data_IF_480202926794
#
_entry.id   IF_480202926794
#
_cell.length_a   1.000
_cell.length_b   1.000
_cell.length_c   1.000
_cell.angle_alpha   90.00
_cell.angle_beta   90.00
_cell.angle_gamma   90.00
#
_symmetry.space_group_name_H-M   'P 1'
#
loop_
_entity.id
_entity.type
_entity.pdbx_description
1 polymer ?
#
# COMPACT_ATOMS: atom_id res chain seq x y z
N UNK A 1 -9.86 11.98 19.34
CA UNK A 1 -10.68 10.49 19.35
C UNK A 1 -11.75 10.59 19.14
N UNK A 2 -12.17 9.09 18.78
CA UNK A 2 -13.13 8.42 18.04
C UNK A 2 -13.72 7.17 18.71
N UNK A 3 -15.18 7.23 18.97
CA UNK A 3 -15.08 5.75 20.05
C UNK A 3 -16.67 5.57 18.85
N UNK A 4 -16.91 4.34 19.06
CA UNK A 4 -18.47 3.97 18.33
C UNK A 4 -19.40 4.73 19.52
N UNK A 5 -20.80 5.48 18.73
CA UNK A 5 -21.67 5.80 19.64
C UNK A 5 -22.18 5.05 20.09
N UNK A 6 -23.11 4.01 18.94
CA UNK A 6 -23.79 2.84 19.12
C UNK A 6 -23.32 1.82 21.09
N UNK A 7 -22.48 1.55 21.06
CA UNK A 7 -21.00 1.13 21.54
C UNK A 7 -21.88 1.81 22.86
N UNK A 8 -21.28 3.16 22.61
CA UNK A 8 -21.99 3.93 24.13
C UNK A 8 -23.20 3.97 24.53
N UNK A 9 -24.53 4.06 23.43
CA UNK A 9 -25.31 3.67 23.65
C UNK A 9 -26.05 1.92 24.02
N UNK A 10 -25.64 1.41 23.74
CA UNK A 10 -25.71 0.18 24.58
C UNK A 10 -24.98 0.23 25.66
N UNK A 11 -23.96 0.77 26.34
CA UNK A 11 -23.60 0.62 27.70
C UNK A 11 -24.22 1.50 28.47
N UNK A 12 -24.93 2.96 27.53
CA UNK A 12 -25.63 3.58 28.77
C UNK A 12 -27.33 2.49 28.96
N UNK A 13 -27.72 2.26 28.06
CA UNK A 13 -28.55 1.35 28.52
C UNK A 13 -28.50 -0.07 29.46
N UNK A 14 -27.38 -0.44 29.69
CA UNK A 14 -27.32 -1.54 30.19
C UNK A 14 -26.72 -1.27 31.55
N UNK A 15 -26.02 0.44 31.73
CA UNK A 15 -25.92 0.61 33.18
C UNK A 15 -27.04 0.77 33.65
N UNK A 16 -28.44 1.66 33.12
CA UNK A 16 -29.16 1.82 33.41
C UNK A 16 -30.24 0.44 34.02
N UNK A 17 -30.06 0.13 33.31
CA UNK A 17 -30.92 -1.78 33.29
C UNK A 17 -30.62 -2.00 35.01
N UNK A 18 -28.99 -1.97 35.04
CA UNK A 18 -28.41 -2.46 36.94
C UNK A 18 -28.96 -1.57 37.76
N UNK A 19 -28.94 0.13 37.44
CA UNK A 19 -29.07 1.12 38.40
C UNK A 19 -27.87 1.45 38.69
N UNK A 20 -26.98 1.32 37.71
CA UNK A 20 -25.32 1.59 37.90
C UNK A 20 -24.99 3.30 37.41
N UNK A 21 -24.85 4.24 38.69
CA UNK A 21 -24.30 5.62 37.76
C UNK A 21 -23.19 5.62 36.80
N UNK A 22 -23.44 6.06 36.00
CA UNK A 22 -22.00 6.14 34.56
C UNK A 22 -20.97 6.89 35.40
N UNK A 23 -21.48 7.70 36.61
CA UNK A 23 -20.15 8.64 37.27
C UNK A 23 -19.34 7.84 37.94
N UNK A 24 -20.13 6.47 38.17
CA UNK A 24 -19.11 5.21 39.08
C UNK A 24 -18.61 4.15 38.34
N UNK A 25 -18.23 4.40 37.18
CA UNK A 25 -17.57 3.42 35.98
C UNK A 25 -16.39 3.74 35.47
N UNK A 26 -15.77 3.06 34.73
CA UNK A 26 -14.56 3.38 34.20
C UNK A 26 -14.31 2.31 33.10
N UNK A 27 -14.40 2.76 31.91
CA UNK A 27 -14.10 1.72 30.50
C UNK A 27 -12.56 1.59 30.28
N UNK A 28 -12.36 -0.28 30.58
CA UNK A 28 -10.88 -0.27 30.92
C UNK A 28 -10.64 -1.32 29.76
N UNK A 29 -9.37 -2.02 29.38
CA UNK A 29 -9.35 -2.68 28.41
C UNK A 29 -9.20 -2.11 27.00
N UNK A 30 -9.67 -2.67 26.20
CA UNK A 30 -9.19 -2.35 24.80
C UNK A 30 -9.89 -1.19 24.15
N UNK A 31 -11.01 -0.42 25.11
CA UNK A 31 -11.77 0.77 24.87
C UNK A 31 -10.49 1.75 24.50
N UNK A 32 -10.25 2.26 25.68
CA UNK A 32 -8.91 2.98 25.73
C UNK A 32 -8.17 3.10 24.20
N UNK A 33 -7.90 1.57 23.73
CA UNK A 33 -6.81 1.30 22.57
C UNK A 33 -7.69 2.12 21.09
N UNK A 34 -9.21 2.13 21.30
CA UNK A 34 -10.15 2.12 20.58
C UNK A 34 -10.63 3.68 19.89
N UNK A 35 -10.84 4.22 21.77
CA UNK A 35 -10.79 5.82 21.53
C UNK A 35 -9.63 6.75 20.52
N UNK A 36 -8.74 5.98 21.35
CA UNK A 36 -7.40 6.66 20.61
C UNK A 36 -6.86 6.45 19.18
N UNK A 37 -7.86 5.54 18.29
CA UNK A 37 -7.24 4.84 16.97
C UNK A 37 -6.67 3.90 16.87
N UNK A 38 -5.70 3.59 17.94
CA UNK A 38 -4.70 2.57 17.93
C UNK A 38 -5.19 1.21 17.28
N UNK A 39 -6.55 0.40 17.87
CA UNK A 39 -6.80 -0.87 17.48
C UNK A 39 -8.60 -0.63 17.96
N UNK A 40 -9.14 -1.18 17.37
CA UNK A 40 -10.78 -1.61 17.50
C UNK A 40 -10.85 -2.59 18.72
N UNK A 41 -12.19 -2.04 19.32
CA UNK A 41 -12.09 -3.06 20.85
C UNK A 41 -13.17 -4.00 20.09
N UNK A 42 -13.06 -5.30 20.54
CA UNK A 42 -13.78 -6.27 20.54
C UNK A 42 -15.24 -6.78 21.19
N UNK A 43 -14.76 -6.12 22.44
CA UNK A 43 -15.73 -6.50 23.86
C UNK A 43 -15.32 -4.82 24.85
N UNK A 44 -16.56 -4.64 25.39
CA UNK A 44 -16.30 -3.49 26.41
C UNK A 44 -16.13 -3.85 28.04
N UNK A 45 -14.90 -3.68 28.51
CA UNK A 45 -14.17 -4.27 29.24
C UNK A 45 -14.57 -2.68 30.51
N UNK A 46 -15.30 -2.84 31.94
CA UNK A 46 -15.37 -1.84 32.75
C UNK A 46 -15.10 -1.95 34.35
N UNK A 47 -14.55 -1.52 35.17
CA UNK A 47 -14.67 -1.04 36.51
C UNK A 47 -15.79 -0.44 36.90
N UNK A 48 -16.25 -1.03 38.09
CA UNK A 48 -17.04 0.00 39.11
C UNK A 48 -16.80 -0.10 40.30
N UNK A 49 -17.28 1.43 41.14
CA UNK A 49 -17.38 1.59 42.66
C UNK A 49 -17.47 0.31 43.24
N UNK A 50 -16.79 0.43 44.28
CA UNK A 50 -16.85 -1.22 45.68
C UNK A 50 -18.47 -0.98 46.20
N UNK A 51 -19.21 0.02 46.11
CA UNK A 51 -20.59 0.60 46.48
C UNK A 51 -21.16 -0.57 45.90
N UNK A 52 -20.92 -1.14 44.80
CA UNK A 52 -21.95 -1.54 44.10
C UNK A 52 -21.71 -3.41 43.41
N UNK A 53 -20.06 -4.09 44.36
CA UNK A 53 -20.37 -4.92 44.43
C UNK A 53 -21.44 -5.94 45.58
N UNK A 54 -22.20 -5.91 44.90
CA UNK A 54 -23.53 -7.05 45.35
C UNK A 54 -23.85 -7.68 44.57
N UNK A 55 -24.46 -9.13 44.78
CA UNK A 55 -24.60 -10.50 43.91
C UNK A 55 -25.98 -9.92 42.52
N UNK A 56 -26.36 -9.21 42.71
CA UNK A 56 -26.99 -9.30 41.09
C UNK A 56 -27.27 -7.96 40.11
N UNK A 57 -26.29 -8.35 39.19
CA UNK A 57 -25.81 -7.49 37.75
C UNK A 57 -26.43 -8.59 37.15
N UNK A 58 -26.71 -8.29 35.76
CA UNK A 58 -27.19 -8.68 35.18
C UNK A 58 -26.23 -8.82 33.60
N UNK A 59 -25.68 -10.39 33.47
CA UNK A 59 -24.74 -10.78 32.17
C UNK A 59 -25.16 -10.11 30.99
N UNK A 60 -23.88 -9.92 30.05
CA UNK A 60 -24.05 -9.72 28.78
C UNK A 60 -22.88 -9.66 28.10
N UNK A 61 -23.13 -10.33 26.90
CA UNK A 61 -22.14 -11.35 25.94
C UNK A 61 -20.64 -10.29 25.32
N UNK A 62 -21.19 -8.50 25.63
CA UNK A 62 -20.54 -7.83 24.89
C UNK A 62 -19.87 -6.80 26.02
N UNK A 63 -20.95 -6.71 27.21
CA UNK A 63 -20.05 -5.62 28.04
C UNK A 63 -19.96 -6.45 29.61
N UNK A 64 -18.39 -6.41 29.57
CA UNK A 64 -17.81 -7.13 31.11
C UNK A 64 -17.54 -6.13 32.20
N UNK A 65 -17.82 -6.43 33.79
CA UNK A 65 -17.03 -6.03 34.55
C UNK A 65 -16.45 -6.85 35.35
N UNK A 66 -15.05 -5.88 34.95
CA UNK A 66 -13.56 -6.74 35.10
C UNK A 66 -13.19 -7.19 36.52
N UNK A 67 -12.45 -8.30 36.80
CA UNK A 67 -12.10 -8.78 37.94
C UNK A 67 -11.56 -7.79 38.74
N UNK A 68 -12.03 -7.45 40.00
CA UNK A 68 -11.25 -6.18 41.19
C UNK A 68 -10.76 -6.98 41.90
N UNK A 69 -9.66 -6.33 42.44
CA UNK A 69 -8.96 -4.96 41.94
C UNK A 69 -8.16 -4.83 40.33
N UNK A 70 -8.37 -4.17 39.22
CA UNK A 70 -8.14 -3.75 38.04
C UNK A 70 -6.69 -3.73 38.05
N UNK A 71 -6.17 -2.65 38.49
CA UNK A 71 -4.44 -2.78 38.97
C UNK A 71 -3.81 -2.66 40.41
N UNK A 72 -3.14 -3.11 39.85
CA UNK A 72 -1.83 -3.22 40.98
C UNK A 72 -1.56 -1.84 41.41
N UNK A 73 -1.37 -0.65 40.89
CA UNK A 73 -1.04 0.45 41.26
C UNK A 73 -1.99 1.22 42.47
N UNK A 74 -3.25 1.29 41.85
CA UNK A 74 -4.58 2.15 42.81
C UNK A 74 -5.52 1.30 42.19
N UNK A 75 -6.79 1.81 43.57
CA UNK A 75 -7.76 1.02 43.81
C UNK A 75 -8.64 1.30 42.33
N UNK A 76 -9.92 0.39 42.08
CA UNK A 76 -10.76 0.80 41.23
C UNK A 76 -11.57 2.19 41.43
N UNK A 77 -11.79 2.36 42.99
CA UNK A 77 -12.44 3.69 42.96
C UNK A 77 -11.56 4.76 42.75
N UNK A 78 -10.37 4.73 43.55
CA UNK A 78 -9.56 5.96 42.99
C UNK A 78 -9.20 6.26 41.69
N UNK A 79 -9.10 4.93 40.37
CA UNK A 79 -9.23 5.30 39.40
C UNK A 79 -10.55 5.90 38.84
N UNK A 80 -11.39 5.49 39.20
CA UNK A 80 -12.69 6.38 38.75
C UNK A 80 -12.87 7.76 39.07
N UNK A 81 -12.04 8.01 40.80
CA UNK A 81 -12.39 9.16 41.30
C UNK A 81 -11.20 10.37 41.02
N UNK A 82 -10.19 9.53 40.66
CA UNK A 82 -8.94 10.53 40.19
C UNK A 82 -9.15 10.95 38.06
N UNK A 83 -9.23 12.07 38.52
CA UNK A 83 -9.52 12.30 37.18
C UNK A 83 -7.93 12.58 35.95
N UNK A 84 -7.03 12.05 37.08
CA UNK A 84 -5.76 12.30 36.10
C UNK A 84 -5.60 10.80 35.90
N UNK A 85 -6.58 9.88 36.15
CA UNK A 85 -5.95 8.02 35.59
C UNK A 85 -7.13 7.96 35.03
N UNK A 86 -7.97 9.19 33.67
CA UNK A 86 -8.69 8.69 33.06
C UNK A 86 -8.97 10.13 32.19
N UNK A 87 -9.15 9.42 30.60
CA UNK A 87 -9.81 10.36 29.97
C UNK A 87 -11.39 10.21 29.63
N UNK A 88 -11.81 11.92 29.75
CA UNK A 88 -13.51 11.79 29.40
C UNK A 88 -13.69 12.01 28.30
N UNK A 89 -15.06 11.26 27.60
CA UNK A 89 -15.20 11.14 26.65
C UNK A 89 -16.73 10.77 26.42
N UNK A 90 -17.69 11.88 25.48
CA UNK A 90 -19.10 11.79 25.82
C UNK A 90 -19.51 11.50 27.09
N UNK A 91 -19.41 12.27 28.10
CA UNK A 91 -19.77 11.52 29.37
C UNK A 91 -19.28 10.38 30.29
N UNK A 92 -18.19 9.61 29.09
CA UNK A 92 -17.71 8.48 29.70
C UNK A 92 -16.30 8.56 30.18
N UNK A 93 -15.80 7.88 30.94
CA UNK A 93 -14.33 7.69 31.87
C UNK A 93 -13.67 6.16 31.30
N UNK A 94 -12.75 6.51 30.38
CA UNK A 94 -12.30 5.79 29.60
C UNK A 94 -10.04 5.65 30.47
N UNK A 95 -9.96 4.27 30.75
CA UNK A 95 -8.50 4.33 31.52
C UNK A 95 -7.85 5.32 30.88
N UNK A 96 -6.85 5.71 31.40
CA UNK A 96 -5.04 6.51 30.55
C UNK A 96 -4.56 5.25 30.09
N UNK A 97 -3.57 5.91 29.28
CA UNK A 97 -2.97 5.10 28.20
C UNK A 97 -1.82 4.22 29.01
N UNK A 98 -1.12 4.98 30.03
CA UNK A 98 -0.02 4.61 31.44
C UNK A 98 -0.53 3.34 32.06
N UNK A 99 -1.87 3.58 32.56
CA UNK A 99 -1.86 2.44 33.30
C UNK A 99 -2.63 1.20 32.36
N UNK A 100 -3.01 1.13 31.48
CA UNK A 100 -3.49 0.25 30.35
C UNK A 100 -1.93 -0.52 29.81
N UNK A 101 -0.83 0.44 29.50
CA UNK A 101 0.06 0.00 29.21
C UNK A 101 0.98 -0.76 30.64
N UNK A 102 0.51 -0.65 31.72
CA UNK A 102 0.90 -0.83 33.11
C UNK A 102 0.54 -2.54 33.05
N UNK A 103 -0.82 -2.39 33.30
CA UNK A 103 -1.63 -3.39 32.98
C UNK A 103 -0.85 -4.96 32.12
N UNK A 104 -1.23 -4.47 30.90
CA UNK A 104 -0.36 -5.14 29.73
C UNK A 104 0.73 -6.12 29.80
N UNK A 105 1.86 -4.48 30.57
CA UNK A 105 3.05 -5.14 31.08
C UNK A 105 3.22 -6.21 31.84
N UNK A 106 2.08 -5.58 32.79
CA UNK A 106 2.63 -6.81 34.40
C UNK A 106 2.25 -7.83 34.09
N UNK A 107 0.72 -7.77 33.47
CA UNK A 107 -0.12 -9.50 32.89
C UNK A 107 0.98 -10.47 31.55
N UNK A 108 1.69 -9.73 31.10
CA UNK A 108 2.94 -9.90 30.13
C UNK A 108 2.33 -11.13 29.19
N UNK A 109 0.94 -11.44 28.70
CA UNK A 109 0.17 -12.45 27.98
C UNK A 109 0.72 -12.23 26.59
N UNK A 110 0.86 -13.08 25.68
CA UNK A 110 0.84 -12.92 24.25
C UNK A 110 0.27 -12.06 23.53
N UNK A 111 -0.84 -12.08 23.71
CA UNK A 111 -2.17 -11.22 22.67
C UNK A 111 -1.92 -9.75 23.14
N UNK A 112 -1.32 -9.42 24.39
CA UNK A 112 -0.80 -8.19 24.40
C UNK A 112 0.40 -6.73 23.76
N UNK A 113 1.28 -7.84 23.24
CA UNK A 113 2.21 -7.75 22.89
C UNK A 113 2.47 -6.91 21.86
N UNK A 114 1.55 -7.04 20.62
CA UNK A 114 1.04 -6.02 19.72
C UNK A 114 0.76 -4.92 19.99
N UNK A 115 -0.17 -4.64 21.14
CA UNK A 115 -0.82 -3.43 21.68
C UNK A 115 0.45 -2.62 22.70
N UNK A 116 1.17 -3.50 23.03
CA UNK A 116 2.30 -2.93 23.96
C UNK A 116 3.35 -1.87 23.18
N UNK A 117 3.74 -2.55 21.92
CA UNK A 117 4.14 -1.87 20.85
C UNK A 117 3.81 -0.97 20.43
N UNK A 118 2.62 -0.78 20.20
CA UNK A 118 1.67 0.61 18.88
C UNK A 118 1.64 1.44 20.78
N UNK A 119 1.23 1.11 21.75
CA UNK A 119 1.53 2.19 22.83
C UNK A 119 2.97 2.50 23.10
N UNK A 120 3.76 1.49 23.02
CA UNK A 120 4.99 2.92 23.13
C UNK A 120 5.49 3.54 21.80
N UNK A 121 4.45 3.67 20.46
CA UNK A 121 5.09 4.03 19.52
C UNK A 121 4.14 5.54 19.61
N UNK A 122 3.04 5.49 19.90
CA UNK A 122 1.94 6.15 20.65
C UNK A 122 2.65 7.18 21.65
N UNK A 123 3.40 7.26 22.38
CA UNK A 123 4.04 7.49 23.47
C UNK A 123 5.28 8.33 22.60
N UNK A 124 6.28 8.10 22.24
CA UNK A 124 7.15 9.11 21.48
C UNK A 124 6.19 10.39 20.99
N UNK A 125 4.85 9.90 20.43
CA UNK A 125 4.70 10.99 20.12
C UNK A 125 3.77 12.21 20.70
N UNK A 126 2.96 11.96 22.18
CA UNK A 126 2.01 12.27 22.61
C UNK A 126 2.24 12.50 24.13
N UNK A 127 2.23 13.43 24.83
CA UNK A 127 1.98 13.57 26.23
C UNK A 127 1.66 12.43 27.27
N UNK A 128 3.31 11.55 27.17
CA UNK A 128 2.60 10.23 28.39
C UNK A 128 2.54 10.42 29.37
N UNK A 129 2.28 10.21 30.67
CA UNK A 129 2.80 10.51 32.00
C UNK A 129 3.38 9.48 32.59
N UNK A 130 5.11 8.99 32.33
CA UNK A 130 5.93 8.00 32.57
C UNK A 130 5.78 8.19 33.79
N UNK A 131 5.11 9.37 34.93
CA UNK A 131 5.78 9.46 36.00
C UNK A 131 4.68 8.51 36.92
N UNK A 132 3.46 7.95 36.14
CA UNK A 132 2.52 7.52 36.82
C UNK A 132 2.89 6.31 37.10
N UNK A 133 3.55 5.47 36.60
CA UNK A 133 3.99 4.40 36.27
C UNK A 133 5.52 3.51 36.46
N UNK A 134 6.32 4.74 36.25
CA UNK A 134 7.58 4.57 36.64
C UNK A 134 8.03 3.16 37.31
N UNK A 135 7.20 3.91 38.18
CA UNK A 135 7.80 3.62 39.68
C UNK A 135 7.41 1.52 39.83
N UNK A 136 6.51 1.40 39.25
CA UNK A 136 5.50 0.28 39.29
C UNK A 136 5.99 -0.72 38.02
N UNK A 137 6.87 -0.68 37.47
CA UNK A 137 7.34 -1.17 36.12
C UNK A 137 7.64 -2.17 36.12
N UNK A 138 7.41 -3.99 35.48
CA UNK A 138 8.45 -4.70 35.89
C UNK A 138 9.76 -4.82 35.27
N UNK A 139 10.50 -5.62 36.04
CA UNK A 139 11.71 -5.37 35.80
C UNK A 139 11.74 -5.91 33.93
N UNK A 140 12.80 -5.29 32.93
CA UNK A 140 12.59 -5.45 31.74
C UNK A 140 12.69 -7.56 31.41
N UNK A 141 12.04 -7.82 31.51
CA UNK A 141 12.34 -9.37 30.90
C UNK A 141 12.65 -9.82 29.84
N UNK A 142 13.69 -10.06 29.66
CA UNK A 142 14.53 -10.73 28.33
C UNK A 142 13.78 -11.29 27.33
N UNK A 143 12.77 -12.25 27.72
CA UNK A 143 12.09 -12.32 26.74
C UNK A 143 11.34 -12.01 25.55
N UNK A 144 10.88 -10.67 26.46
CA UNK A 144 9.98 -9.49 25.95
C UNK A 144 11.34 -8.97 24.27
N UNK A 145 11.76 -9.21 24.68
CA UNK A 145 13.34 -8.59 23.52
C UNK A 145 13.43 -9.66 22.38
N UNK A 146 13.61 -11.01 23.00
CA UNK A 146 13.41 -12.27 22.04
C UNK A 146 11.80 -12.24 21.26
N UNK A 147 11.09 -11.71 21.68
CA UNK A 147 9.86 -11.99 21.08
C UNK A 147 9.54 -10.58 20.34
N UNK A 148 10.23 -9.59 20.69
CA UNK A 148 10.20 -8.02 19.87
C UNK A 148 10.83 -8.74 18.52
N UNK A 149 11.91 -9.08 18.75
CA UNK A 149 12.78 -9.61 17.32
C UNK A 149 12.40 -10.77 16.85
N UNK A 150 11.47 -11.20 17.45
CA UNK A 150 11.02 -12.10 16.32
C UNK A 150 9.89 -11.67 15.22
N UNK A 151 9.24 -10.84 15.94
CA UNK A 151 8.18 -10.18 15.40
C UNK A 151 8.86 -8.98 14.08
N UNK A 152 10.04 -8.38 14.31
CA UNK A 152 10.85 -7.54 13.14
C UNK A 152 11.27 -8.61 12.16
N UNK A 153 11.74 -9.72 12.50
CA UNK A 153 12.59 -10.65 11.81
C UNK A 153 10.96 -11.29 11.02
N UNK A 154 10.01 -12.02 11.39
CA UNK A 154 9.62 -12.02 10.56
C UNK A 154 8.61 -11.27 9.27
N UNK A 155 8.64 -9.94 10.04
CA UNK A 155 8.48 -9.48 8.88
C UNK A 155 9.08 -8.95 7.57
N UNK A 156 10.29 -9.07 8.51
CA UNK A 156 11.76 -8.73 7.71
C UNK A 156 11.97 -10.34 6.32
N UNK A 157 11.75 -11.57 7.04
CA UNK A 157 11.69 -12.68 6.43
C UNK A 157 10.43 -12.38 5.51
N UNK A 158 9.28 -12.14 5.80
CA UNK A 158 8.40 -11.68 4.67
C UNK A 158 8.60 -11.08 3.29
N UNK A 159 9.18 -10.14 3.77
CA UNK A 159 9.86 -8.73 2.54
C UNK A 159 10.55 -9.58 1.76
N UNK A 160 11.94 -10.48 2.44
CA UNK A 160 12.67 -10.92 1.69
C UNK A 160 12.38 -12.07 0.94
N UNK A 161 11.23 -13.12 1.30
CA UNK A 161 10.90 -14.21 1.19
C UNK A 161 9.84 -13.73 -0.39
N UNK A 162 9.27 -12.42 -0.62
CA UNK A 162 8.73 -11.62 -1.43
C UNK A 162 9.94 -11.07 -2.46
N UNK A 163 10.70 -10.87 -2.07
CA UNK A 163 12.06 -10.42 -3.42
C UNK A 163 12.53 -12.00 -4.20
N UNK A 164 12.65 -13.19 -3.29
CA UNK A 164 13.04 -14.43 -3.76
C UNK A 164 11.95 -14.88 -4.97
N UNK A 165 10.55 -15.00 -4.38
CA UNK A 165 9.69 -15.18 -5.07
C UNK A 165 10.05 -15.40 -6.54
N UNK A 166 10.38 -13.47 -7.36
CA UNK A 166 10.87 -13.10 -8.35
C UNK A 166 12.25 -14.14 -9.21
N UNK A 167 12.67 -14.90 -8.09
CA UNK A 167 13.76 -15.43 -8.79
C UNK A 167 13.32 -16.98 -8.99
N UNK A 168 12.42 -17.78 -8.90
CA UNK A 168 12.02 -18.92 -9.29
C UNK A 168 10.99 -18.53 -10.34
N UNK A 169 11.74 -18.02 -11.59
CA UNK A 169 10.80 -18.20 -12.63
C UNK A 169 11.25 -19.97 -13.23
N UNK A 170 10.29 -20.58 -12.99
CA UNK A 170 9.90 -21.88 -13.52
C UNK A 170 10.92 -21.77 -15.34
N UNK A 171 11.33 -22.91 -15.32
CA UNK A 171 12.16 -23.10 -16.87
C UNK A 171 10.77 -23.57 -17.53
N UNK A 172 10.86 -23.67 -19.23
CA UNK A 172 9.98 -24.20 -20.15
C UNK A 172 8.53 -24.41 -19.37
N UNK A 173 7.52 -23.99 -18.12
CA UNK A 173 6.28 -23.66 -18.32
C UNK A 173 5.72 -22.08 -18.51
N UNK A 174 4.43 -22.64 -18.45
CA UNK A 174 3.90 -21.43 -18.54
C UNK A 174 3.57 -20.62 -18.02
N UNK A 175 3.80 -19.36 -17.84
CA UNK A 175 3.87 -18.51 -16.81
C UNK A 175 2.61 -17.19 -16.89
N UNK A 176 2.27 -16.35 -15.83
CA UNK A 176 1.28 -15.54 -16.25
C UNK A 176 2.55 -14.47 -15.45
N UNK A 177 2.27 -13.27 -16.47
CA UNK A 177 3.12 -12.08 -15.85
C UNK A 177 1.99 -11.02 -15.98
N UNK A 178 2.29 -9.91 -15.06
CA UNK A 178 1.63 -8.37 -14.86
C UNK A 178 2.07 -7.57 -16.24
N UNK A 179 1.22 -7.32 -17.84
CA UNK A 179 1.84 -6.57 -18.41
C UNK A 179 2.79 -5.73 -18.47
N UNK A 180 2.40 -4.58 -17.13
CA UNK A 180 3.37 -3.68 -17.00
C UNK A 180 4.75 -3.75 -16.77
N UNK A 181 4.58 -5.27 -16.36
CA UNK A 181 6.40 -5.55 -15.68
C UNK A 181 6.85 -5.84 -16.76
N UNK A 182 6.16 -6.86 -18.00
CA UNK A 182 6.78 -7.11 -18.96
C UNK A 182 7.31 -5.75 -19.88
N UNK A 183 6.59 -4.85 -20.11
CA UNK A 183 6.89 -3.59 -20.48
C UNK A 183 8.01 -2.91 -19.95
N UNK A 184 8.07 -2.31 -19.01
CA UNK A 184 9.29 -1.86 -18.57
C UNK A 184 10.66 -2.83 -18.14
N UNK A 185 10.40 -4.25 -18.60
CA UNK A 185 11.08 -5.69 -19.03
C UNK A 185 12.18 -5.03 -20.25
N UNK A 186 11.58 -4.19 -21.11
CA UNK A 186 12.21 -3.93 -22.46
C UNK A 186 13.07 -2.92 -22.49
N UNK A 187 13.10 -2.44 -21.15
CA UNK A 187 14.47 -1.01 -20.90
C UNK A 187 15.42 -2.25 -20.48
N UNK A 188 16.80 -1.06 -21.17
CA UNK A 188 18.13 -1.37 -20.05
C UNK A 188 18.65 0.12 -19.29
N UNK A 189 18.36 0.08 -18.20
CA UNK A 189 18.80 1.20 -17.40
C UNK A 189 17.70 2.20 -18.28
N UNK A 190 18.10 3.70 -18.54
CA UNK A 190 16.99 4.49 -19.05
C UNK A 190 17.15 4.17 -20.75
N UNK A 191 17.39 3.33 -21.27
CA UNK A 191 16.88 3.06 -22.89
C UNK A 191 16.32 1.99 -23.27
N UNK A 192 15.05 2.81 -23.82
CA UNK A 192 13.56 1.48 -24.29
C UNK A 192 14.44 0.61 -25.78
N UNK A 193 14.61 -0.58 -25.73
CA UNK A 193 14.44 -1.23 -26.44
C UNK A 193 13.93 -2.06 -27.65
N UNK A 194 12.61 -1.51 -27.43
CA UNK A 194 11.50 -1.85 -28.24
C UNK A 194 10.53 -0.99 -28.43
N UNK A 195 11.27 -0.05 -29.52
CA UNK A 195 10.54 0.82 -30.28
C UNK A 195 9.47 0.72 -31.28
N UNK A 196 9.56 -0.66 -31.62
CA UNK A 196 8.55 -1.53 -32.58
C UNK A 196 7.00 -2.11 -31.76
N UNK A 197 7.53 -1.89 -30.50
CA UNK A 197 6.10 -2.26 -29.95
C UNK A 197 5.44 -0.94 -30.28
N UNK A 198 5.67 0.48 -30.24
CA UNK A 198 5.19 1.57 -30.16
C UNK A 198 4.68 1.66 -31.31
N UNK A 199 5.12 1.68 -32.21
CA UNK A 199 4.24 1.46 -33.72
C UNK A 199 3.35 0.63 -33.99
N UNK A 200 3.89 -0.68 -33.25
CA UNK A 200 2.58 -1.73 -33.14
C UNK A 200 1.08 -1.20 -32.25
N UNK A 201 1.68 -0.49 -31.42
CA UNK A 201 0.54 0.16 -30.36
C UNK A 201 -0.41 1.45 -31.43
N UNK A 202 0.48 2.25 -31.64
CA UNK A 202 -0.30 3.16 -33.08
C UNK A 202 -0.37 2.37 -33.63
N UNK A 203 -0.53 1.99 -34.82
CA UNK A 203 -1.02 1.29 -35.78
C UNK A 203 -2.23 0.44 -35.09
N UNK A 204 -2.81 0.01 -33.72
CA UNK A 204 -3.85 -0.62 -33.17
C UNK A 204 -4.61 0.55 -32.82
N UNK A 205 -3.90 1.47 -32.51
CA UNK A 205 -4.76 3.14 -32.29
C UNK A 205 -5.39 3.56 -33.41
N UNK A 206 -5.17 3.72 -34.26
CA UNK A 206 -5.06 4.51 -35.83
C UNK A 206 -5.80 3.40 -36.38
N UNK A 207 -6.10 2.00 -36.48
CA UNK A 207 -7.20 1.50 -37.26
C UNK A 207 -8.24 1.35 -36.37
N UNK A 208 -8.84 1.50 -34.95
CA UNK A 208 -9.41 1.14 -34.53
C UNK A 208 -10.74 2.68 -34.71
N UNK A 209 -9.58 3.48 -34.59
CA UNK A 209 -10.27 5.56 -34.28
C UNK A 209 -10.28 5.52 -35.88
N UNK A 210 -10.62 5.09 -36.75
CA UNK A 210 -10.73 4.86 -38.18
C UNK A 210 -9.71 5.98 -38.89
N UNK A 211 -8.36 6.37 -38.05
CA UNK A 211 -7.77 7.05 -38.75
C UNK A 211 -6.65 6.00 -39.88
N UNK A 212 -6.75 6.05 -41.38
CA UNK A 212 -6.16 5.30 -42.10
C UNK A 212 -4.73 4.98 -42.24
N UNK A 213 -4.02 5.81 -41.82
CA UNK A 213 -2.40 6.10 -41.73
C UNK A 213 -2.00 4.94 -40.68
N UNK A 214 -0.95 4.16 -41.36
CA UNK A 214 -0.50 2.62 -41.78
C UNK A 214 1.07 2.98 -41.63
N UNK A 215 1.88 4.12 -42.17
CA UNK A 215 2.88 4.06 -43.37
C UNK A 215 4.03 3.82 -42.06
N UNK A 216 3.78 4.37 -41.00
CA UNK A 216 5.21 3.55 -39.89
C UNK A 216 5.23 1.96 -39.46
N UNK A 217 3.87 1.44 -39.84
CA UNK A 217 3.75 -0.17 -39.55
C UNK A 217 4.17 -0.53 -40.91
N UNK A 218 3.63 -0.17 -41.95
CA UNK A 218 4.28 -0.77 -43.19
C UNK A 218 5.77 -0.69 -43.17
N UNK A 219 6.54 0.87 -43.27
CA UNK A 219 8.23 1.12 -43.42
C UNK A 219 8.71 0.20 -42.32
N UNK A 220 7.89 0.29 -41.05
CA UNK A 220 8.51 -0.82 -39.97
C UNK A 220 8.81 -2.36 -40.65
N UNK A 221 7.68 -3.11 -41.12
CA UNK A 221 7.69 -4.28 -41.76
C UNK A 221 8.47 -4.38 -43.05
N UNK A 222 8.55 -3.57 -43.66
CA UNK A 222 9.86 -3.51 -45.04
C UNK A 222 11.08 -3.25 -44.77
N UNK A 223 11.54 -2.33 -43.53
CA UNK A 223 12.99 -2.04 -43.21
C UNK A 223 13.24 -3.59 -42.20
N UNK A 224 12.13 -4.00 -41.38
CA UNK A 224 12.91 -5.08 -40.68
C UNK A 224 13.08 -6.75 -41.91
N UNK A 225 12.63 -6.91 -43.42
CA UNK A 225 12.73 -7.74 -43.88
C UNK A 225 12.10 -8.73 -43.26
N UNK A 226 11.83 -9.96 -44.10
CA UNK A 226 11.57 -11.25 -43.59
C UNK A 226 10.05 -11.28 -42.90
N UNK A 227 8.96 -10.75 -43.72
CA UNK A 227 7.62 -11.09 -42.63
C UNK A 227 7.67 -13.00 -42.73
N UNK A 228 6.60 -13.13 -42.25
CA UNK A 228 6.15 -14.81 -42.20
C UNK A 228 5.28 -14.93 -43.50
N UNK A 229 4.18 -13.46 -43.00
CA UNK A 229 3.47 -13.00 -43.86
C UNK A 229 3.24 -12.53 -44.98
N UNK A 230 2.83 -13.12 -45.99
CA UNK A 230 2.60 -12.27 -47.40
C UNK A 230 1.71 -10.82 -47.41
N UNK A 231 1.01 -10.55 -46.70
CA UNK A 231 0.23 -9.60 -46.08
C UNK A 231 0.72 -9.20 -44.48
N UNK A 232 1.63 -8.83 -43.82
CA UNK A 232 1.56 -8.44 -42.16
C UNK A 232 0.55 -7.54 -41.65
N UNK A 233 -0.01 -6.45 -42.77
CA UNK A 233 -1.27 -5.49 -42.25
C UNK A 233 -2.63 -6.22 -41.68
N UNK A 234 -2.93 -7.13 -42.88
CA UNK A 234 -3.88 -8.11 -43.15
C UNK A 234 -3.88 -9.00 -41.69
N UNK A 235 -2.93 -9.27 -41.31
CA UNK A 235 -2.67 -10.59 -40.23
C UNK A 235 -3.10 -9.84 -38.88
N UNK A 236 -2.07 -8.65 -39.02
CA UNK A 236 -2.58 -7.82 -37.63
C UNK A 236 -3.72 -7.16 -37.54
N UNK A 237 -4.77 -6.85 -38.09
CA UNK A 237 -5.47 -6.22 -38.15
C UNK A 237 -6.41 -7.76 -38.24
N UNK A 238 -6.48 -8.81 -38.46
CA UNK A 238 -7.03 -9.95 -37.76
C UNK A 238 -6.78 -10.15 -36.41
N UNK A 239 -5.46 -9.89 -35.86
CA UNK A 239 -5.34 -10.00 -34.42
C UNK A 239 -6.19 -8.81 -33.72
N UNK A 240 -6.02 -7.87 -33.89
CA UNK A 240 -6.68 -6.73 -33.73
C UNK A 240 -7.90 -6.80 -32.49
N UNK A 241 -8.54 -7.00 -34.36
CA UNK A 241 -10.33 -7.67 -34.25
C UNK A 241 -10.56 -8.77 -32.80
N UNK A 242 -9.74 -9.71 -33.00
CA UNK A 242 -9.53 -10.94 -32.14
C UNK A 242 -9.38 -10.22 -30.74
N UNK A 243 -8.33 -9.61 -29.78
CA UNK A 243 -8.45 -9.07 -29.16
C UNK A 243 -9.66 -7.69 -28.59
N UNK A 244 -10.20 -7.29 -29.76
CA UNK A 244 -11.73 -6.59 -29.72
C UNK A 244 -12.69 -7.55 -29.05
N UNK A 245 -12.44 -8.75 -29.78
CA UNK A 245 -13.73 -9.24 -29.55
C UNK A 245 -13.70 -10.23 -28.25
N UNK A 246 -12.84 -10.30 -28.23
CA UNK A 246 -12.16 -12.26 -26.88
C UNK A 246 -11.20 -11.60 -26.43
N UNK A 247 -10.61 -10.55 -26.15
CA UNK A 247 -9.67 -10.32 -25.53
C UNK A 247 -8.23 -11.49 -25.75
N UNK A 248 -7.31 -11.49 -24.70
CA UNK A 248 -5.91 -12.19 -24.87
C UNK A 248 -5.93 -13.67 -25.38
N UNK A 249 -6.03 -14.33 -26.27
CA UNK A 249 -6.28 -15.69 -26.14
C UNK A 249 -5.07 -16.64 -25.46
N UNK A 250 -5.35 -17.38 -24.22
CA UNK A 250 -4.52 -17.78 -23.66
C UNK A 250 -3.48 -18.60 -23.79
N UNK A 251 -4.03 -19.65 -24.93
CA UNK A 251 -2.80 -20.96 -25.37
C UNK A 251 -1.72 -20.26 -26.17
N UNK A 252 -1.89 -18.89 -26.55
CA UNK A 252 -0.89 -18.27 -27.45
C UNK A 252 -0.16 -17.57 -26.84
N UNK A 253 1.01 -17.68 -25.96
CA UNK A 253 1.66 -17.31 -24.77
C UNK A 253 3.13 -16.65 -25.31
N UNK A 254 3.24 -14.98 -24.98
CA UNK A 254 4.45 -14.41 -25.47
C UNK A 254 6.33 -14.87 -24.90
N UNK A 255 6.65 -15.13 -25.82
CA UNK A 255 8.18 -15.72 -26.50
C UNK A 255 9.42 -14.99 -25.43
N UNK A 256 9.47 -15.38 -24.50
CA UNK A 256 10.56 -14.53 -23.65
C UNK A 256 11.64 -15.10 -23.49
N UNK A 257 13.34 -14.47 -23.06
CA UNK A 257 14.15 -14.88 -22.94
C UNK A 257 14.30 -15.07 -21.07
N UNK A 258 15.76 -15.76 -20.62
CA UNK A 258 15.58 -15.89 -19.35
C UNK A 258 15.42 -14.17 -18.29
N UNK A 259 15.67 -13.20 -19.11
CA UNK A 259 15.78 -12.26 -18.98
C UNK A 259 14.42 -11.53 -18.78
N UNK A 260 13.36 -11.96 -19.60
CA UNK A 260 12.15 -11.11 -19.67
C UNK A 260 12.18 -10.46 -20.95
N UNK A 261 13.07 -11.01 -21.99
CA UNK A 261 13.35 -9.75 -23.00
C UNK A 261 12.72 -10.35 -24.06
N UNK A 262 11.64 -10.01 -24.78
CA UNK A 262 10.92 -10.06 -25.79
C UNK A 262 11.78 -11.38 -26.75
N UNK A 263 11.51 -12.25 -27.22
CA UNK A 263 12.03 -12.95 -28.40
C UNK A 263 10.79 -12.84 -29.35
N UNK A 264 9.50 -13.81 -29.32
CA UNK A 264 8.78 -13.36 -30.19
C UNK A 264 7.29 -12.87 -29.10
N UNK A 265 5.80 -12.45 -30.00
CA UNK A 265 5.22 -11.60 -29.79
C UNK A 265 4.66 -10.39 -29.55
N UNK A 266 5.36 -10.17 -29.76
CA UNK A 266 5.54 -8.16 -29.86
C UNK A 266 4.23 -7.34 -30.35
N UNK A 267 3.29 -8.37 -31.35
CA UNK A 267 2.26 -7.73 -32.20
C UNK A 267 1.28 -8.00 -30.71
N UNK A 268 1.21 -8.97 -29.90
CA UNK A 268 0.38 -9.61 -29.16
C UNK A 268 0.52 -8.96 -27.62
N UNK A 269 1.84 -8.03 -27.10
CA UNK A 269 1.88 -7.65 -26.47
C UNK A 269 1.80 -6.15 -26.57
N UNK A 270 1.42 -5.43 -28.28
CA UNK A 270 1.07 -4.34 -28.27
C UNK A 270 -0.37 -3.89 -27.99
N UNK A 271 -1.30 -5.43 -28.39
CA UNK A 271 -2.37 -5.86 -28.05
C UNK A 271 -3.10 -5.47 -26.57
N UNK A 272 -2.15 -6.91 -25.60
CA UNK A 272 -2.11 -6.84 -24.05
C UNK A 272 -2.09 -5.65 -23.78
N UNK A 273 -1.28 -4.20 -23.99
CA UNK A 273 -1.06 -2.96 -24.01
C UNK A 273 -2.21 -1.96 -24.44
N UNK A 274 -2.79 -2.16 -25.52
CA UNK A 274 -3.82 -1.35 -25.98
C UNK A 274 -5.41 -1.68 -25.25
N UNK A 275 -5.37 -2.99 -25.26
CA UNK A 275 -7.01 -2.71 -24.63
C UNK A 275 -6.56 -3.22 -22.83
N UNK A 276 -5.49 -2.73 -22.55
CA UNK A 276 -5.50 -2.80 -20.67
C UNK A 276 -5.48 -4.03 -20.56
N UNK A 277 -5.09 -5.55 -20.76
CA UNK A 277 -4.94 -6.79 -20.41
C UNK A 277 -3.87 -6.55 -19.30
N UNK A 278 -4.51 -6.73 -17.92
CA UNK A 278 -3.86 -6.68 -16.84
C UNK A 278 -2.49 -8.21 -16.80
N UNK A 279 -2.95 -9.43 -17.22
CA UNK A 279 -2.23 -10.16 -16.90
C UNK A 279 -1.83 -10.97 -18.69
N UNK A 280 -0.29 -11.14 -18.63
CA UNK A 280 -0.27 -12.44 -20.24
C UNK A 280 0.44 -13.59 -19.77
N UNK A 281 -0.02 -14.56 -20.55
CA UNK A 281 0.77 -15.61 -20.40
C UNK A 281 1.71 -15.49 -21.08
N UNK A 282 3.10 -16.35 -21.07
CA UNK A 282 4.38 -16.11 -21.32
C UNK A 282 5.09 -17.34 -21.33
N UNK A 283 6.13 -17.98 -22.39
CA UNK A 283 7.09 -19.08 -22.36
C UNK A 283 8.53 -18.37 -22.55
N UNK A 284 9.81 -18.78 -21.37
CA UNK A 284 10.71 -18.61 -20.96
C UNK A 284 11.41 -19.17 -21.93
N UNK A 285 12.32 -18.91 -23.09
CA UNK A 285 13.01 -19.99 -23.76
C UNK A 285 14.30 -19.81 -22.93
N UNK A 286 15.30 -20.43 -23.54
CA UNK A 286 16.98 -20.49 -22.69
C UNK A 286 18.26 -19.56 -23.26
N UNK A 287 17.39 -19.48 -25.03
CA UNK A 287 18.50 -18.63 -25.82
C UNK A 287 18.06 -16.86 -24.96
N UNK A 288 19.09 -15.92 -24.84
CA UNK A 288 19.11 -14.75 -24.51
C UNK A 288 19.27 -13.95 -25.92
N UNK A 289 18.63 -13.48 -26.26
CA UNK A 289 18.52 -12.37 -27.46
C UNK A 289 18.21 -10.78 -27.62
N UNK A 290 19.55 -10.15 -28.06
CA UNK A 290 19.25 -9.23 -28.27
C UNK A 290 18.30 -8.69 -29.08
N UNK A 291 17.61 -7.75 -28.55
CA UNK A 291 16.36 -7.00 -29.45
C UNK A 291 17.17 -5.92 -30.85
N UNK A 292 17.17 -5.82 -31.95
CA UNK A 292 17.58 -4.90 -32.42
C UNK A 292 16.79 -3.92 -32.64
N UNK A 293 15.53 -3.30 -32.03
CA UNK A 293 14.59 -2.36 -32.67
C UNK A 293 14.46 -1.11 -31.26
N UNK A 294 15.98 -0.88 -30.83
CA UNK A 294 16.26 0.05 -30.32
C UNK A 294 15.97 1.69 -30.99
N UNK A 295 16.00 2.66 -30.30
CA UNK A 295 15.91 3.92 -31.20
C UNK A 295 17.05 4.00 -32.27
N UNK A 296 18.47 3.82 -32.09
CA UNK A 296 19.28 3.57 -32.94
C UNK A 296 18.61 2.84 -34.59
N UNK A 297 18.22 1.94 -34.20
CA UNK A 297 17.84 1.17 -35.62
C UNK A 297 16.98 1.67 -36.34
N UNK A 298 15.93 3.28 -36.01
CA UNK A 298 15.31 3.93 -36.53
C UNK A 298 15.62 5.14 -37.16
N UNK A 299 16.79 5.48 -35.94
CA UNK A 299 18.14 6.30 -37.25
C UNK A 299 18.23 5.90 -38.27
N UNK A 300 18.96 4.49 -38.37
CA UNK A 300 20.06 3.65 -39.38
C UNK A 300 19.12 3.39 -40.31
N UNK A 301 17.34 3.07 -40.19
CA UNK A 301 16.86 3.17 -41.69
C UNK A 301 15.86 4.02 -41.65
N UNK A 302 15.65 3.91 -42.84
CA UNK A 302 14.49 4.92 -43.87
C UNK A 302 13.82 6.01 -43.04
N UNK A 303 13.69 6.14 -41.59
CA UNK A 303 12.53 6.91 -40.75
C UNK A 303 13.36 8.30 -40.75
N UNK A 304 12.58 9.34 -40.81
CA UNK A 304 12.27 10.64 -40.65
C UNK A 304 12.61 11.20 -39.15
N UNK A 305 12.93 12.24 -39.15
CA UNK A 305 13.33 12.83 -37.44
C UNK A 305 11.41 12.80 -37.16
N UNK A 306 10.79 13.56 -38.17
CA UNK A 306 9.14 13.38 -37.54
C UNK A 306 8.78 12.54 -37.23
N UNK A 307 9.17 11.46 -37.69
CA UNK A 307 8.69 10.10 -37.48
C UNK A 307 9.04 9.68 -36.23
N UNK A 308 10.54 9.61 -36.29
CA UNK A 308 10.71 9.22 -34.87
C UNK A 308 10.58 9.81 -33.59
N UNK A 309 10.43 10.87 -33.52
CA UNK A 309 10.19 12.06 -32.49
C UNK A 309 8.37 11.68 -31.82
N UNK A 310 7.82 11.58 -32.87
CA UNK A 310 6.58 10.68 -33.10
C UNK A 310 6.18 9.68 -32.00
N UNK A 311 6.78 8.58 -32.69
CA UNK A 311 7.79 7.11 -31.84
C UNK A 311 7.70 7.38 -30.29
N UNK A 312 8.89 8.39 -30.29
CA UNK A 312 9.35 9.03 -28.82
C UNK A 312 8.14 9.10 -28.13
N UNK A 313 7.35 10.25 -28.53
CA UNK A 313 6.37 11.19 -27.81
C UNK A 313 5.24 10.07 -27.12
N UNK A 314 4.46 9.02 -28.57
CA UNK A 314 4.42 8.02 -28.05
C UNK A 314 4.21 6.90 -26.96
N UNK A 315 5.51 6.60 -27.24
CA UNK A 315 6.41 5.94 -25.42
C UNK A 315 6.27 6.51 -24.55
N UNK A 316 6.29 7.82 -24.02
CA UNK A 316 5.69 8.40 -23.23
C UNK A 316 4.24 8.04 -22.56
N UNK A 317 3.68 8.14 -23.35
CA UNK A 317 1.74 8.04 -23.18
C UNK A 317 1.91 6.76 -23.28
N UNK A 318 1.74 6.13 -24.07
CA UNK A 318 2.26 4.45 -23.61
C UNK A 318 2.53 3.59 -22.19
N UNK A 319 3.92 4.18 -21.59
CA UNK A 319 4.18 3.99 -20.04
C UNK A 319 3.73 4.24 -19.28
N UNK A 320 2.59 5.72 -19.38
CA UNK A 320 1.81 6.04 -18.53
C UNK A 320 0.34 5.58 -18.50
N UNK A 321 0.30 4.84 -19.48
CA UNK A 321 -1.43 4.72 -19.79
C UNK A 321 -1.44 2.97 -19.03
N UNK A 322 -0.16 2.39 -19.24
CA UNK A 322 0.27 0.95 -18.64
C UNK A 322 1.22 1.12 -17.80
N UNK A 323 0.45 2.11 -16.64
CA UNK A 323 1.22 2.14 -15.20
C UNK A 323 2.54 1.68 -15.17
N UNK A 324 3.37 1.80 -16.11
CA UNK A 324 4.86 1.11 -15.68
C UNK A 324 5.88 2.38 -15.61
N UNK A 325 5.67 3.44 -15.01
CA UNK A 325 5.65 4.58 -14.28
C UNK A 325 5.28 4.94 -12.45
N UNK A 326 6.50 5.23 -12.17
CA UNK A 326 5.65 5.38 -10.75
C UNK A 326 5.68 7.01 -9.88
N UNK A 327 4.92 7.48 -9.53
CA UNK A 327 4.78 8.61 -8.79
C UNK A 327 6.27 8.66 -7.33
N UNK A 328 6.80 9.22 -6.95
CA UNK A 328 7.42 10.04 -5.71
C UNK A 328 6.73 11.23 -5.27
N UNK A 329 6.08 10.92 -4.32
CA UNK A 329 5.91 12.30 -3.69
C UNK A 329 6.61 12.86 -2.40
N UNK A 330 7.01 14.14 -2.67
CA UNK A 330 7.33 14.40 -1.54
C UNK A 330 6.63 15.41 -0.96
N UNK A 331 6.94 15.65 0.39
CA UNK A 331 6.18 16.12 1.35
C UNK A 331 6.53 16.97 1.75
N UNK A 332 5.65 18.09 2.74
CA UNK A 332 6.12 19.72 2.98
C UNK A 332 7.06 19.84 4.15
N UNK A 333 7.61 18.59 4.88
CA UNK A 333 8.52 18.42 5.51
C UNK A 333 10.12 18.46 5.04
N UNK A 334 10.23 18.27 3.73
CA UNK A 334 11.38 18.51 3.18
C UNK A 334 11.53 18.97 2.10
N UNK A 335 10.38 19.89 1.90
CA UNK A 335 11.09 21.38 1.45
C UNK A 335 11.77 21.51 0.68
N UNK A 336 12.73 22.06 1.55
CA UNK A 336 14.17 22.60 1.14
C UNK A 336 14.70 21.63 0.56
N UNK A 337 14.88 19.77 0.16
CA UNK A 337 15.38 19.61 -0.37
C UNK A 337 14.81 18.94 -1.63
N UNK A 338 13.68 19.62 -2.28
CA UNK A 338 13.41 18.99 -3.34
C UNK A 338 14.11 18.70 -4.40
N UNK A 339 14.83 19.80 -4.79
CA UNK A 339 15.66 19.96 -5.69
C UNK A 339 16.89 19.03 -5.43
N UNK A 340 17.37 18.73 -4.32
CA UNK A 340 18.80 18.17 -3.66
C UNK A 340 17.73 16.26 -4.50
N UNK A 341 17.08 16.41 -4.01
CA UNK A 341 16.27 14.68 -3.91
C UNK A 341 15.89 14.71 -5.45
N UNK A 342 15.70 15.48 -6.10
CA UNK A 342 15.21 15.52 -7.58
C UNK A 342 16.41 15.04 -8.45
N UNK A 343 17.78 15.85 -8.05
CA UNK A 343 19.40 15.66 -8.44
C UNK A 343 19.69 14.32 -8.20
N UNK A 344 19.14 13.54 -6.74
CA UNK A 344 20.26 12.45 -6.69
C UNK A 344 19.21 11.53 -7.43
N UNK A 345 17.64 11.41 -8.27
CA UNK A 345 17.00 10.90 -8.90
C UNK A 345 17.36 10.89 -10.14
N UNK A 346 18.30 11.93 -10.50
CA UNK A 346 18.08 11.95 -11.97
C UNK A 346 19.34 11.21 -12.32
N UNK A 347 20.42 11.39 -11.52
CA UNK A 347 21.43 10.63 -11.48
C UNK A 347 22.01 9.21 -11.64
N UNK A 348 20.14 8.66 -11.31
CA UNK A 348 20.13 7.25 -11.52
C UNK A 348 18.61 7.44 -13.06
N UNK A 349 17.87 7.78 -12.67
CA UNK A 349 16.30 7.84 -13.38
C UNK A 349 16.31 8.79 -14.17
N UNK A 350 15.35 8.56 -15.57
CA UNK A 350 14.77 9.40 -16.17
C UNK A 350 13.36 10.03 -15.22
N UNK A 351 13.53 11.56 -15.53
CA UNK A 351 12.15 11.94 -14.34
C UNK A 351 11.29 12.69 -15.89
N UNK A 352 9.97 12.11 -15.62
CA UNK A 352 9.90 12.65 -17.24
C UNK A 352 8.56 14.09 -16.98
N UNK A 353 7.92 13.93 -15.33
CA UNK A 353 7.60 15.48 -15.27
C UNK A 353 7.74 15.88 -13.34
N UNK A 354 7.94 16.87 -13.04
CA UNK A 354 7.98 16.73 -11.76
C UNK A 354 7.16 18.01 -11.76
N UNK A 355 6.41 18.71 -10.54
CA UNK A 355 5.29 19.21 -10.53
C UNK A 355 5.14 19.72 -8.72
N UNK A 356 5.30 21.02 -8.24
CA UNK A 356 5.52 21.66 -6.88
C UNK A 356 3.83 21.89 -6.86
N UNK A 357 3.15 21.46 -5.56
CA UNK A 357 2.11 22.34 -5.40
C UNK A 357 1.88 23.15 -4.15
N UNK A 358 2.01 24.08 -3.58
CA UNK A 358 1.78 25.11 -2.55
C UNK A 358 0.19 24.97 -2.02
N UNK A 359 -0.58 24.80 -3.04
CA UNK A 359 -1.97 25.08 -2.49
C UNK A 359 -2.95 23.56 -2.89
N UNK A 360 -2.77 22.69 -2.19
CA UNK A 360 -3.86 21.33 -2.46
C UNK A 360 -4.97 21.50 -1.41
N UNK A 361 -5.80 21.68 -2.59
CA UNK A 361 -7.43 21.47 -2.27
C UNK A 361 -7.89 20.56 -0.63
N UNK A 362 -8.38 20.45 -0.19
CA UNK A 362 -8.43 19.36 0.91
C UNK A 362 -7.04 18.12 1.18
N UNK A 363 -6.09 18.80 1.46
CA UNK A 363 -4.76 18.69 1.67
C UNK A 363 -4.73 17.28 2.29
N UNK A 364 -5.53 17.22 3.34
CA UNK A 364 -5.74 16.37 4.97
C UNK A 364 -6.65 14.88 4.06
N UNK A 365 -7.49 15.02 3.47
CA UNK A 365 -8.49 14.35 2.92
C UNK A 365 -7.53 13.68 1.47
N UNK A 366 -6.68 14.17 0.79
CA UNK A 366 -5.96 13.72 -0.28
C UNK A 366 -5.17 12.38 0.77
N UNK A 367 -4.43 12.75 1.76
CA UNK A 367 -2.92 12.09 2.00
C UNK A 367 -3.86 11.01 2.80
N UNK A 368 -5.20 11.08 3.52
CA UNK A 368 -5.78 9.70 3.91
C UNK A 368 -6.24 9.31 2.81
N UNK A 369 -6.83 9.27 1.37
CA UNK A 369 -6.90 8.47 0.42
C UNK A 369 -6.02 7.75 -0.16
N UNK A 370 -4.76 8.55 -0.24
CA UNK A 370 -3.34 7.94 -0.47
C UNK A 370 -3.13 6.65 0.52
N UNK A 371 -3.15 7.19 2.02
CA UNK A 371 -3.01 5.99 2.78
C UNK A 371 -4.07 5.03 2.95
N UNK A 372 -5.64 5.15 2.41
CA UNK A 372 -6.47 4.01 2.76
C UNK A 372 -5.59 2.64 1.66
N UNK A 373 -5.06 2.61 0.82
CA UNK A 373 -4.57 1.40 0.00
C UNK A 373 -3.27 0.81 0.78
N UNK A 374 -2.54 1.21 1.66
CA UNK A 374 -1.55 1.18 2.45
C UNK A 374 -2.02 0.47 3.84
N UNK A 375 -1.36 -0.63 4.77
CA UNK A 375 -1.42 -0.96 5.26
C UNK A 375 -0.87 -0.33 7.19
N UNK A 376 -1.78 1.16 7.25
CA UNK A 376 -1.21 1.84 8.28
C UNK A 376 -2.42 2.41 8.93
N UNK A 377 -1.78 1.93 9.80
CA UNK A 377 -2.80 2.55 11.09
C UNK A 377 -3.50 3.65 10.95
N UNK A 378 -4.75 4.08 10.82
CA UNK A 378 -5.41 5.38 10.89
C UNK A 378 -4.65 6.94 11.72
N UNK A 379 -4.74 6.64 13.19
CA UNK A 379 -3.64 7.44 13.86
C UNK A 379 -2.30 7.94 13.58
N UNK A 380 -1.83 6.78 12.79
CA UNK A 380 0.22 7.27 12.56
C UNK A 380 -0.51 8.07 10.85
N UNK A 381 -1.74 7.68 9.95
CA UNK A 381 -1.89 8.60 9.05
C UNK A 381 -2.20 10.37 9.69
N UNK A 382 -3.21 10.31 10.53
CA UNK A 382 -3.40 11.70 11.40
C UNK A 382 -2.25 12.02 12.07
N UNK A 383 -1.43 11.54 12.55
CA UNK A 383 -0.12 11.73 13.36
C UNK A 383 0.75 12.97 12.23
N UNK A 384 1.23 12.49 11.18
CA UNK A 384 1.33 12.54 9.76
C UNK A 384 1.31 13.92 9.20
N UNK A 385 -0.61 13.82 8.76
CA UNK A 385 -0.94 14.96 8.68
C UNK A 385 -1.02 16.15 9.63
N UNK A 386 -1.05 15.95 10.82
CA UNK A 386 -1.05 16.94 11.87
C UNK A 386 0.79 17.61 11.71
N UNK A 387 1.69 17.06 11.95
CA UNK A 387 3.08 17.04 11.42
C UNK A 387 3.04 18.17 10.10
N UNK A 388 2.75 17.67 9.10
CA UNK A 388 2.48 18.01 7.79
C UNK A 388 2.23 19.43 7.72
N UNK A 389 0.90 19.62 8.78
CA UNK A 389 0.09 21.02 8.66
C UNK A 389 1.35 22.26 8.98
N UNK A 390 2.35 21.96 10.05
CA UNK A 390 3.22 22.92 10.66
C UNK A 390 4.01 23.62 9.60
N UNK A 391 4.24 22.33 7.98
CA UNK A 391 5.10 23.33 6.85
C UNK A 391 4.15 23.55 6.08
N UNK A 392 4.30 25.12 6.14
CA UNK A 392 2.98 25.84 5.07
C UNK A 392 3.42 25.62 3.72
#
# INVERSE_FOLDING_TARGET
>A
MNYDINDLKKLKEFLTLNNINFDDVCLVGSSTLSLLGIRNHDDIDLIIKSKYITESIIKHDYINFVQSPWSNIYSDDEIIDNDKLHIKYDNFKFVCLELLFHKKKWHNRDKDYKDIIEIIEFSKSNIFNWELINKNLPKNNHLFFLKYFKIIFFKLKRKIKRFFLIKYLHKDCFQIIPTNILLSRQTNGINFLRYDLIVRYLTIKYYLEQNKDYDLYKKLQKERGKSPHKNPIKAFKVLINNFKLSGYNFNKPIALDKNLKLIDGSHRLACALYFNIAYVPVKIIKTSIISPFDINWFKTHNFSKEEIDHIKINKIDVFKSSNAYFQIVLWPPVEKFFNDIENIIKKKYEIISSVDYANVRNFNEYVRNLYKIDDINKWKVERKISLMNKYP
#
